data_IF_640861733960
#
_entry.id   IF_640861733960
#
_cell.length_a   1.000
_cell.length_b   1.000
_cell.length_c   1.000
_cell.angle_alpha   90.00
_cell.angle_beta   90.00
_cell.angle_gamma   90.00
#
_symmetry.space_group_name_H-M   'P 1'
#
loop_
_entity.id
_entity.type
_entity.pdbx_description
1 polymer ?
#
# COMPACT_ATOMS: atom_id res chain seq x y z
N UNK A 1 10.91 24.83 14.15
CA UNK A 1 9.62 24.81 12.93
C UNK A 1 10.42 24.90 11.26
N UNK A 2 10.78 24.46 10.59
CA UNK A 2 10.82 24.60 9.29
C UNK A 2 9.70 25.37 8.59
N UNK A 3 10.02 25.97 7.73
CA UNK A 3 8.95 27.16 7.09
C UNK A 3 8.69 26.42 5.54
N UNK A 4 7.25 26.06 5.34
CA UNK A 4 6.10 25.40 4.39
C UNK A 4 6.03 26.57 3.81
N UNK A 5 6.55 26.62 2.28
CA UNK A 5 5.68 27.55 1.39
C UNK A 5 4.66 27.26 0.71
N UNK A 6 4.75 26.25 -0.11
CA UNK A 6 4.38 25.05 -0.97
C UNK A 6 3.39 23.91 -0.57
N UNK A 7 2.60 23.19 -0.97
CA UNK A 7 2.02 21.96 -0.67
C UNK A 7 3.45 20.81 -0.56
N UNK A 8 3.27 20.64 0.88
CA UNK A 8 4.52 19.55 1.56
C UNK A 8 3.52 18.62 2.23
N UNK A 9 3.76 17.41 2.19
CA UNK A 9 3.85 15.96 2.47
C UNK A 9 4.62 15.59 3.53
N UNK A 10 3.72 16.00 4.63
CA UNK A 10 4.35 15.36 5.87
C UNK A 10 4.14 13.99 6.57
N UNK A 11 4.81 13.48 7.45
CA UNK A 11 5.03 11.67 8.10
C UNK A 11 5.07 12.39 9.35
N UNK A 12 4.57 11.69 10.09
CA UNK A 12 5.07 11.82 11.75
C UNK A 12 5.54 10.41 11.71
N UNK A 13 7.16 10.24 12.28
CA UNK A 13 8.21 9.29 12.10
C UNK A 13 7.67 8.60 13.23
N UNK A 14 7.48 8.99 13.95
CA UNK A 14 7.34 8.23 15.77
C UNK A 14 5.49 7.36 15.30
N UNK A 15 4.76 7.83 14.69
CA UNK A 15 3.21 7.60 13.93
C UNK A 15 3.79 6.01 13.20
N UNK A 16 4.72 6.58 12.27
CA UNK A 16 5.06 5.54 11.16
C UNK A 16 5.86 4.03 11.95
N UNK A 17 6.92 4.09 12.61
CA UNK A 17 7.56 3.45 13.78
C UNK A 17 6.20 2.69 14.98
N UNK A 18 5.88 3.30 14.91
CA UNK A 18 4.59 2.52 16.06
C UNK A 18 3.72 1.77 15.60
N UNK A 19 3.30 2.17 13.92
CA UNK A 19 2.74 1.47 12.68
C UNK A 19 3.44 -0.32 12.50
N UNK A 20 4.51 0.21 12.16
CA UNK A 20 5.91 -0.97 11.62
C UNK A 20 5.35 -1.65 12.88
N UNK A 21 5.86 -1.61 14.28
CA UNK A 21 6.10 -2.45 15.24
C UNK A 21 4.88 -3.04 15.68
N UNK A 22 3.72 -2.24 15.75
CA UNK A 22 2.16 -3.23 15.56
C UNK A 22 2.62 -4.04 15.04
N UNK A 23 2.90 -3.84 13.43
CA UNK A 23 2.74 -5.11 12.03
C UNK A 23 3.33 -6.01 12.44
N UNK A 24 4.49 -5.89 12.77
CA UNK A 24 5.32 -6.54 13.03
C UNK A 24 5.46 -7.85 14.21
N UNK A 25 5.11 -7.12 15.21
CA UNK A 25 4.70 -7.92 15.82
C UNK A 25 3.17 -8.72 16.39
N UNK A 26 2.33 -8.25 15.26
CA UNK A 26 1.17 -8.94 14.70
C UNK A 26 1.32 -10.16 14.05
N UNK A 27 2.67 -10.10 12.81
CA UNK A 27 3.28 -11.63 12.30
C UNK A 27 3.88 -12.20 13.47
N UNK A 28 4.80 -11.89 13.85
CA UNK A 28 5.36 -12.80 14.94
C UNK A 28 4.21 -13.87 15.68
N UNK A 29 3.23 -12.93 16.33
CA UNK A 29 2.09 -13.70 17.42
C UNK A 29 1.37 -14.23 16.28
N UNK A 30 1.59 -14.61 15.17
CA UNK A 30 1.08 -15.44 14.50
C UNK A 30 1.68 -16.46 13.51
N UNK A 31 2.67 -16.42 13.86
CA UNK A 31 4.18 -17.46 12.97
C UNK A 31 3.79 -16.87 11.32
N UNK A 32 3.71 -15.49 11.08
CA UNK A 32 4.02 -15.06 9.90
C UNK A 32 5.08 -14.82 9.50
N UNK A 33 5.74 -15.20 8.10
CA UNK A 33 6.73 -14.32 7.32
C UNK A 33 6.40 -12.81 7.17
N UNK A 34 7.02 -12.09 7.78
CA UNK A 34 6.49 -10.48 7.64
C UNK A 34 6.78 -10.02 6.11
N UNK A 35 6.74 -9.88 5.15
CA UNK A 35 6.78 -9.48 3.90
C UNK A 35 6.17 -8.11 3.63
N UNK A 36 6.44 -6.88 4.47
CA UNK A 36 5.87 -5.78 3.85
C UNK A 36 5.99 -5.17 2.55
N UNK A 37 4.91 -4.48 2.25
CA UNK A 37 5.30 -4.28 0.57
C UNK A 37 5.06 -2.09 0.61
N UNK A 38 6.19 -2.56 -0.28
CA UNK A 38 7.24 -0.96 -0.29
C UNK A 38 6.33 -0.08 -0.86
N UNK A 39 5.50 -0.32 -1.84
CA UNK A 39 4.78 0.59 -2.41
C UNK A 39 4.67 1.74 -2.37
N UNK A 40 3.91 1.78 -0.95
CA UNK A 40 3.51 3.43 -0.12
C UNK A 40 4.45 4.20 -0.30
N UNK A 41 5.71 4.02 0.44
CA UNK A 41 6.58 5.07 1.05
C UNK A 41 7.47 5.68 -0.34
N UNK A 42 8.01 3.94 -1.17
CA UNK A 42 8.89 3.80 -1.72
C UNK A 42 10.50 4.40 -1.77
N UNK A 43 10.73 4.62 -0.59
CA UNK A 43 11.83 4.88 0.07
C UNK A 43 13.22 3.76 0.74
N UNK A 44 14.21 4.14 0.74
CA UNK A 44 14.99 3.48 1.39
C UNK A 44 14.95 3.93 2.68
N UNK A 45 15.37 5.30 3.01
CA UNK A 45 15.48 5.31 4.44
C UNK A 45 14.51 5.23 5.44
N UNK A 46 13.19 5.18 4.54
CA UNK A 46 11.85 4.23 5.77
C UNK A 46 11.67 2.85 5.86
N UNK A 47 12.86 2.36 4.76
CA UNK A 47 13.27 0.80 4.65
C UNK A 47 13.56 0.51 5.53
N UNK A 48 14.89 1.48 5.95
CA UNK A 48 16.00 1.29 7.33
C UNK A 48 14.87 1.05 8.93
N UNK A 49 13.77 1.51 8.52
CA UNK A 49 12.94 1.66 9.76
C UNK A 49 12.12 0.37 10.07
N UNK A 50 12.06 -0.60 8.55
CA UNK A 50 11.24 -1.63 8.72
C UNK A 50 12.60 -3.12 9.85
N UNK A 51 13.69 -2.71 9.27
CA UNK A 51 15.01 -3.48 9.42
C UNK A 51 15.11 -3.19 11.19
N UNK A 52 14.82 -2.54 12.04
CA UNK A 52 14.56 -2.02 13.11
C UNK A 52 13.70 -3.07 14.01
N UNK A 53 12.60 -3.77 13.06
CA UNK A 53 12.02 -4.67 13.66
C UNK A 53 12.05 -5.74 12.65
N UNK A 54 12.97 -6.55 12.71
CA UNK A 54 13.55 -7.73 12.52
C UNK A 54 12.68 -7.87 10.62
N UNK A 55 12.48 -7.13 10.25
CA UNK A 55 12.35 -7.40 8.71
C UNK A 55 13.45 -7.19 7.73
N UNK A 56 13.15 -8.71 7.06
CA UNK A 56 14.47 -8.56 6.02
C UNK A 56 14.28 -9.23 4.64
N UNK A 57 12.79 -9.38 4.35
CA UNK A 57 12.39 -9.49 2.85
C UNK A 57 10.92 -8.39 2.87
N UNK A 58 10.76 -8.18 1.47
CA UNK A 58 10.24 -7.23 1.01
C UNK A 58 9.24 -7.41 -0.50
N UNK A 59 8.08 -6.57 -0.11
CA UNK A 59 7.19 -6.87 -1.15
C UNK A 59 7.31 -5.29 -2.18
N UNK A 60 7.96 -5.52 -3.56
CA UNK A 60 7.47 -4.38 -4.32
C UNK A 60 6.78 -3.85 -5.75
N UNK A 61 6.11 -3.46 -6.04
CA UNK A 61 5.42 -3.88 -7.70
C UNK A 61 5.87 -3.48 -8.74
N UNK A 62 7.57 -3.17 -8.99
CA UNK A 62 8.11 -3.32 -10.20
C UNK A 62 9.32 -3.80 -10.29
N UNK A 63 10.09 -4.54 -11.05
CA UNK A 63 11.50 -4.25 -11.60
C UNK A 63 12.15 -3.17 -10.82
N UNK A 64 11.70 -2.08 -11.45
CA UNK A 64 12.54 -0.82 -11.05
C UNK A 64 12.58 -0.55 -9.59
N UNK A 65 11.33 -0.69 -8.78
CA UNK A 65 11.66 -0.77 -7.51
C UNK A 65 12.08 -1.95 -6.69
N UNK A 66 12.09 -2.98 -7.80
CA UNK A 66 13.06 -4.04 -6.67
C UNK A 66 14.83 -3.58 -7.04
N UNK A 67 15.12 -3.41 -8.03
CA UNK A 67 16.16 -2.35 -8.34
C UNK A 67 16.84 -1.69 -7.64
N UNK A 68 15.98 -0.48 -7.05
CA UNK A 68 15.81 0.47 -5.95
C UNK A 68 16.52 -0.50 -4.79
N UNK A 69 15.71 -1.08 -4.36
CA UNK A 69 15.57 -1.55 -2.97
C UNK A 69 17.41 -2.44 -3.05
N UNK A 70 17.03 -3.47 -4.02
CA UNK A 70 18.65 -4.66 -4.15
C UNK A 70 19.85 -3.67 -3.74
N UNK A 71 20.05 -2.08 -4.18
CA UNK A 71 20.87 -1.55 -4.40
C UNK A 71 20.93 -0.52 -2.78
N UNK A 72 19.94 -0.88 -2.23
CA UNK A 72 19.34 0.04 -0.81
C UNK A 72 20.15 -1.18 0.03
N UNK A 73 20.23 -2.73 -0.27
CA UNK A 73 20.80 -3.94 0.66
C UNK A 73 19.31 -4.90 0.79
N UNK A 74 18.44 -4.89 -0.11
CA UNK A 74 17.42 -5.93 0.45
C UNK A 74 17.32 -6.72 -0.68
N UNK A 75 17.82 -8.74 0.05
CA UNK A 75 18.19 -9.20 -0.37
C UNK A 75 17.40 -10.29 -0.76
N UNK A 76 15.86 -10.23 -0.57
CA UNK A 76 14.91 -11.19 -0.47
C UNK A 76 13.57 -10.08 -1.01
N UNK A 77 13.47 -10.02 -2.22
CA UNK A 77 12.70 -9.32 -2.63
C UNK A 77 11.05 -10.08 -3.50
N UNK A 78 10.54 -10.27 -3.75
CA UNK A 78 9.07 -10.16 -4.31
C UNK A 78 8.12 -9.04 -5.06
N UNK A 79 8.21 -9.24 -6.44
CA UNK A 79 7.55 -8.39 -7.15
C UNK A 79 6.32 -8.65 -7.13
N UNK A 80 5.52 -8.05 -6.36
CA UNK A 80 3.44 -8.39 -6.74
C UNK A 80 3.27 -8.01 -7.25
N UNK A 81 3.76 -8.37 -8.87
CA UNK A 81 2.83 -7.44 -10.45
C UNK A 81 3.04 -9.05 -11.31
N UNK A 82 1.74 -9.35 -12.10
CA UNK A 82 2.13 -10.03 -13.01
C UNK A 82 3.38 -10.25 -13.73
N UNK A 83 3.86 -10.98 -14.16
CA UNK A 83 5.46 -10.92 -14.54
C UNK A 83 5.21 -9.85 -16.33
N UNK A 84 5.68 -8.65 -15.95
CA UNK A 84 6.04 -8.23 -17.53
C UNK A 84 7.17 -8.59 -18.34
N UNK A 85 7.28 -9.14 -19.11
CA UNK A 85 7.82 -10.12 -20.28
C UNK A 85 8.77 -8.94 -20.82
N UNK A 86 9.05 -8.07 -20.91
CA UNK A 86 9.64 -7.13 -21.68
C UNK A 86 10.60 -6.83 -20.70
N UNK A 87 10.16 -7.39 -19.31
CA UNK A 87 11.89 -6.51 -18.65
C UNK A 87 12.56 -7.98 -17.67
N UNK A 88 12.86 -9.02 -19.14
CA UNK A 88 13.08 -10.50 -17.97
C UNK A 88 14.31 -10.61 -17.89
N UNK A 89 15.37 -9.47 -19.03
CA UNK A 89 16.97 -8.92 -18.94
C UNK A 89 16.82 -8.81 -17.65
N UNK A 90 16.31 -7.40 -17.20
CA UNK A 90 16.54 -7.08 -15.59
C UNK A 90 16.44 -7.66 -14.93
N UNK A 91 15.19 -8.41 -14.78
CA UNK A 91 14.68 -9.62 -13.72
C UNK A 91 15.59 -10.97 -13.62
N UNK A 92 16.38 -11.23 -14.44
CA UNK A 92 17.62 -12.20 -14.66
C UNK A 92 18.64 -11.36 -14.12
N UNK A 93 19.24 -10.65 -14.58
CA UNK A 93 20.22 -9.60 -13.80
C UNK A 93 19.75 -9.82 -12.26
N UNK A 94 18.54 -8.99 -11.85
CA UNK A 94 18.08 -9.25 -10.34
C UNK A 94 18.11 -10.04 -9.38
N UNK A 95 17.67 -11.32 -10.13
CA UNK A 95 17.60 -13.02 -9.85
C UNK A 95 19.05 -13.36 -9.39
N UNK A 96 20.49 -13.10 -10.34
CA UNK A 96 21.63 -13.36 -10.25
C UNK A 96 22.21 -12.50 -8.70
N UNK A 97 21.94 -11.61 -8.08
CA UNK A 97 22.01 -10.67 -7.06
C UNK A 97 21.62 -10.96 -6.18
N UNK A 98 19.81 -11.16 -6.25
CA UNK A 98 19.05 -11.26 -5.19
C UNK A 98 18.48 -12.71 -4.98
N UNK A 99 17.44 -12.82 -4.06
CA UNK A 99 16.76 -13.97 -3.85
C UNK A 99 15.17 -13.41 -4.21
N UNK A 100 15.37 -13.68 -5.49
CA UNK A 100 13.91 -12.32 -6.10
C UNK A 100 12.88 -13.96 -6.44
N UNK A 101 11.76 -13.50 -6.09
CA UNK A 101 10.52 -14.00 -6.55
C UNK A 101 9.66 -13.03 -7.11
N UNK A 102 8.82 -13.82 -8.39
CA UNK A 102 8.08 -13.56 -9.41
C UNK A 102 6.99 -14.07 -9.09
N UNK A 103 5.49 -12.91 -10.11
CA UNK A 103 4.36 -13.88 -10.61
C UNK A 103 3.73 -13.90 -11.43
N UNK A 104 3.37 -15.42 -11.81
CA UNK A 104 2.56 -15.53 -13.06
C UNK A 104 1.26 -16.16 -12.87
N UNK A 105 0.58 -16.26 -14.08
CA UNK A 105 -1.02 -16.07 -13.96
C UNK A 105 -1.56 -16.57 -15.26
N UNK A 106 -0.59 -17.08 -16.46
CA UNK A 106 -0.71 -17.72 -17.44
C UNK A 106 0.40 -18.20 -18.26
N UNK A 107 0.13 -18.83 -19.73
CA UNK A 107 1.04 -20.06 -19.63
C UNK A 107 2.26 -18.98 -20.58
N UNK A 108 1.69 -18.03 -21.14
CA UNK A 108 2.46 -17.13 -21.86
C UNK A 108 3.89 -16.66 -20.87
N UNK A 109 3.91 -16.13 -19.97
CA UNK A 109 4.13 -15.45 -19.06
C UNK A 109 5.50 -16.43 -18.49
N UNK A 110 4.84 -18.02 -17.98
CA UNK A 110 5.49 -19.48 -17.66
C UNK A 110 6.54 -19.47 -18.63
N UNK A 111 6.18 -19.43 -20.07
CA UNK A 111 6.90 -19.76 -20.79
C UNK A 111 8.00 -19.09 -20.72
N UNK A 112 7.47 -17.77 -21.23
CA UNK A 112 9.32 -16.94 -21.23
C UNK A 112 9.93 -16.82 -19.98
N UNK A 113 9.42 -17.56 -19.48
CA UNK A 113 10.40 -17.57 -18.18
C UNK A 113 11.29 -19.15 -18.10
N UNK A 114 10.21 -20.05 -18.68
CA UNK A 114 11.12 -21.67 -18.70
C UNK A 114 12.02 -21.51 -20.04
N UNK A 115 11.64 -20.58 -21.08
CA UNK A 115 12.61 -20.67 -21.97
C UNK A 115 13.95 -19.58 -21.74
N UNK A 116 13.48 -18.29 -21.05
CA UNK A 116 14.65 -16.95 -21.02
C UNK A 116 15.57 -16.63 -19.34
N UNK A 117 14.60 -17.86 -18.28
CA UNK A 117 15.11 -17.29 -17.25
C UNK A 117 17.06 -17.91 -17.42
N UNK A 118 17.74 -17.14 -16.96
CA UNK A 118 18.87 -17.33 -16.92
C UNK A 118 19.49 -17.58 -15.35
N UNK A 119 18.93 -17.14 -14.08
CA UNK A 119 19.26 -17.42 -12.76
C UNK A 119 17.90 -17.89 -12.41
N UNK A 120 18.65 -18.57 -10.70
CA UNK A 120 17.47 -19.08 -10.06
C UNK A 120 16.24 -18.09 -9.59
N UNK A 121 15.19 -18.29 -9.76
CA UNK A 121 13.66 -17.67 -9.69
C UNK A 121 12.92 -18.37 -8.80
N UNK A 122 12.37 -17.37 -7.29
CA UNK A 122 11.35 -18.15 -6.77
C UNK A 122 10.11 -17.63 -8.00
N UNK A 123 8.99 -18.46 -8.65
CA UNK A 123 7.69 -18.03 -8.78
C UNK A 123 6.40 -18.53 -7.95
N UNK A 124 5.91 -17.44 -7.86
CA UNK A 124 3.89 -17.88 -7.33
C UNK A 124 3.31 -17.44 -8.33
N UNK A 125 1.77 -18.42 -8.44
CA UNK A 125 1.21 -18.69 -8.82
C UNK A 125 0.06 -17.20 -8.46
N UNK A 126 -0.25 -16.47 -8.99
CA UNK A 126 -1.09 -15.43 -8.47
C UNK A 126 -2.24 -15.96 -8.59
N UNK A 127 -2.95 -16.06 -7.36
CA UNK A 127 -4.36 -16.52 -7.41
C UNK A 127 -5.49 -15.37 -7.16
N UNK A 128 -6.37 -15.47 -7.61
CA UNK A 128 -7.96 -14.37 -7.63
C UNK A 128 -9.06 -15.28 -6.76
N UNK A 129 -9.07 -14.73 -5.45
CA UNK A 129 -10.01 -14.98 -4.33
C UNK A 129 -11.22 -14.59 -4.63
N UNK A 130 -11.40 -13.41 -5.18
CA UNK A 130 -12.48 -12.69 -5.27
C UNK A 130 -12.36 -11.19 -5.63
N UNK A 131 -11.36 -10.48 -6.23
CA UNK A 131 -10.91 -9.60 -6.37
C UNK A 131 -11.13 -9.22 -7.98
N UNK A 132 -11.19 -10.39 -8.54
CA UNK A 132 -11.51 -9.88 -9.82
C UNK A 132 -10.69 -9.03 -10.84
N UNK A 133 -9.49 -8.81 -10.70
CA UNK A 133 -8.67 -7.89 -10.70
C UNK A 133 -7.30 -8.57 -11.54
N UNK A 134 -6.64 -9.60 -11.18
CA UNK A 134 -5.56 -10.35 -11.85
C UNK A 134 -5.79 -11.46 -10.66
N UNK A 135 -4.83 -12.64 -11.44
CA UNK A 135 -4.90 -13.76 -10.73
C UNK A 135 -5.87 -15.19 -11.65
N UNK A 136 -5.40 -16.25 -11.24
CA UNK A 136 -6.07 -17.49 -11.54
C UNK A 136 -7.08 -17.88 -10.83
N UNK A 137 -8.56 -17.77 -10.83
CA UNK A 137 -9.58 -18.67 -9.83
C UNK A 137 -9.24 -19.40 -9.22
N UNK A 138 -9.45 -19.21 -7.95
CA UNK A 138 -8.91 -20.91 -6.69
C UNK A 138 -9.43 -22.14 -7.36
N UNK A 139 -10.53 -21.94 -8.27
CA UNK A 139 -11.18 -23.10 -8.79
C UNK A 139 -10.87 -24.13 -10.36
N UNK A 140 -10.07 -23.28 -10.73
CA UNK A 140 -9.27 -23.04 -11.91
C UNK A 140 -8.23 -24.15 -12.02
N UNK A 141 -8.10 -25.23 -11.53
CA UNK A 141 -6.86 -26.38 -11.33
C UNK A 141 -6.48 -26.28 -12.44
N UNK A 142 -6.72 -26.84 -13.17
CA UNK A 142 -6.31 -27.31 -14.82
C UNK A 142 -5.33 -26.06 -15.52
N UNK A 143 -5.92 -24.77 -14.88
CA UNK A 143 -5.13 -23.80 -15.81
C UNK A 143 -3.62 -23.45 -14.67
N UNK A 144 -3.52 -23.76 -13.13
CA UNK A 144 -2.85 -24.06 -12.53
C UNK A 144 -1.69 -25.22 -12.97
N UNK A 145 -2.13 -26.20 -13.28
CA UNK A 145 -1.50 -27.23 -13.26
C UNK A 145 -1.19 -27.34 -14.66
N UNK A 146 -1.57 -26.97 -15.79
CA UNK A 146 -0.43 -26.71 -16.97
C UNK A 146 0.49 -25.37 -16.69
N UNK A 147 0.87 -24.74 -16.04
CA UNK A 147 1.86 -23.51 -15.65
C UNK A 147 2.60 -24.73 -14.70
N UNK A 148 1.81 -25.00 -13.88
CA UNK A 148 3.17 -25.99 -12.80
C UNK A 148 3.86 -26.96 -13.70
N UNK A 149 2.99 -27.83 -15.09
CA UNK A 149 4.06 -28.49 -15.88
C UNK A 149 5.03 -27.31 -16.54
N UNK A 150 4.47 -26.24 -16.77
CA UNK A 150 5.95 -25.44 -17.60
C UNK A 150 6.69 -25.32 -16.44
N UNK A 151 6.72 -25.00 -15.69
CA UNK A 151 7.54 -24.34 -14.17
C UNK A 151 8.72 -25.32 -13.88
N UNK A 152 7.79 -26.74 -14.10
CA UNK A 152 8.83 -27.59 -13.45
C UNK A 152 9.94 -28.01 -14.72
N UNK A 153 9.83 -27.56 -16.06
CA UNK A 153 10.90 -28.19 -17.16
C UNK A 153 11.72 -26.80 -17.12
N UNK A 154 12.32 -26.14 -16.64
CA UNK A 154 12.90 -25.80 -15.97
C UNK A 154 13.36 -25.98 -14.65
N UNK A 155 14.27 -26.06 -14.15
CA UNK A 155 15.42 -26.50 -13.04
C UNK A 155 15.41 -25.04 -12.00
N UNK A 156 15.99 -23.89 -13.06
CA UNK A 156 15.90 -22.55 -12.39
C UNK A 156 15.10 -22.01 -11.96
N UNK A 157 13.49 -22.36 -12.14
CA UNK A 157 12.59 -21.84 -11.35
C UNK A 157 11.90 -22.87 -10.41
N UNK A 158 11.74 -22.40 -9.32
CA UNK A 158 11.28 -22.78 -7.79
C UNK A 158 9.67 -22.47 -8.12
N UNK A 159 8.95 -22.78 -7.99
CA UNK A 159 7.18 -23.27 -7.53
C UNK A 159 7.56 -22.64 -6.21
N UNK A 160 7.08 -21.67 -5.41
CA UNK A 160 7.22 -21.10 -4.18
C UNK A 160 5.56 -21.22 -3.91
N UNK A 161 4.58 -21.19 -4.60
CA UNK A 161 3.55 -21.69 -4.08
C UNK A 161 2.50 -20.46 -4.60
N UNK A 162 1.19 -19.75 -3.78
CA UNK A 162 0.03 -19.38 -3.95
C UNK A 162 0.52 -17.69 -3.69
N UNK A 163 0.17 -16.47 -4.51
CA UNK A 163 -0.43 -15.74 -3.44
C UNK A 163 -1.33 -14.82 -4.29
N UNK A 164 -2.13 -14.21 -3.23
CA UNK A 164 -3.31 -13.36 -3.48
C UNK A 164 -2.95 -12.04 -2.77
N UNK A 165 -3.72 -11.38 -3.26
CA UNK A 165 -4.31 -9.82 -2.72
C UNK A 165 -5.80 -9.63 -2.36
N UNK A 166 -6.10 -9.55 -1.45
CA UNK A 166 -7.51 -9.75 -0.96
C UNK A 166 -7.82 -8.49 -0.74
N UNK A 167 -7.27 -7.71 -1.99
CA UNK A 167 -7.61 -6.35 -2.05
C UNK A 167 -9.41 -5.72 -2.62
N UNK A 168 -9.83 -6.60 -2.62
CA UNK A 168 -12.10 -6.71 -2.48
C UNK A 168 -12.41 -5.90 -1.15
N UNK A 169 -11.26 -5.95 -0.20
CA UNK A 169 -11.67 -5.94 1.47
C UNK A 169 -11.82 -4.27 1.30
N UNK A 170 -11.01 -3.36 0.52
CA UNK A 170 -11.28 -2.30 0.18
C UNK A 170 -12.46 -1.44 -0.27
N UNK A 171 -13.36 -2.45 -0.84
CA UNK A 171 -14.73 -2.42 -1.23
C UNK A 171 -15.80 -2.81 -0.20
N UNK A 172 -15.01 -3.05 1.19
CA UNK A 172 -16.22 -3.26 2.17
C UNK A 172 -16.76 -2.80 2.78
N UNK A 173 -18.22 -2.77 3.23
CA UNK A 173 -19.08 -1.62 3.41
C UNK A 173 -18.81 -1.42 5.24
N UNK A 174 -18.26 -2.72 5.77
CA UNK A 174 -18.33 -3.10 7.33
C UNK A 174 -17.27 -3.85 7.59
N UNK A 175 -16.64 -3.84 9.02
CA UNK A 175 -15.31 -4.71 9.68
C UNK A 175 -15.61 -6.28 9.56
N UNK A 176 -17.09 -6.57 9.29
CA UNK A 176 -17.72 -7.81 9.29
C UNK A 176 -17.23 -8.23 7.94
N UNK A 177 -17.60 -7.69 7.04
CA UNK A 177 -17.58 -8.03 5.60
C UNK A 177 -16.09 -7.91 5.55
N UNK A 178 -15.08 -6.99 5.59
CA UNK A 178 -13.46 -7.34 5.76
C UNK A 178 -13.56 -8.85 6.27
N UNK A 179 -14.10 -8.92 7.94
CA UNK A 179 -13.39 -10.29 8.25
C UNK A 179 -14.06 -11.92 7.30
N UNK A 180 -15.02 -11.66 6.67
CA UNK A 180 -15.82 -12.82 5.66
C UNK A 180 -15.16 -12.53 4.89
N UNK A 181 -14.66 -11.94 3.93
CA UNK A 181 -14.10 -11.65 2.56
C UNK A 181 -12.35 -12.39 2.65
N UNK A 182 -11.58 -12.49 3.84
CA UNK A 182 -10.73 -12.45 4.44
C UNK A 182 -10.58 -14.40 4.36
N UNK A 183 -11.77 -14.50 5.46
CA UNK A 183 -12.22 -16.13 5.76
C UNK A 183 -12.34 -16.58 4.23
N UNK A 184 -12.81 -16.21 3.40
CA UNK A 184 -13.01 -17.29 2.13
C UNK A 184 -11.56 -17.19 1.47
N UNK A 185 -11.24 -16.21 1.13
CA UNK A 185 -9.70 -16.18 0.83
C UNK A 185 -8.54 -17.18 1.21
N UNK A 186 -8.56 -17.17 2.63
CA UNK A 186 -8.04 -18.24 2.92
C UNK A 186 -8.60 -19.71 3.32
N UNK A 187 -9.66 -19.68 2.80
CA UNK A 187 -10.86 -21.00 2.22
C UNK A 187 -10.11 -21.88 1.08
N UNK A 188 -9.85 -20.45 0.04
CA UNK A 188 -9.63 -21.16 -0.89
C UNK A 188 -8.27 -20.90 -1.33
N UNK A 189 -7.23 -20.38 -0.74
CA UNK A 189 -5.82 -20.73 -0.60
C UNK A 189 -5.49 -22.40 0.15
N UNK A 190 -6.36 -22.54 1.31
CA UNK A 190 -5.95 -23.90 2.25
C UNK A 190 -6.18 -24.72 1.20
N UNK A 191 -7.37 -24.59 0.20
CA UNK A 191 -7.84 -25.76 -0.65
C UNK A 191 -7.16 -26.16 -1.93
N UNK A 192 -6.33 -25.18 -2.03
CA UNK A 192 -5.10 -25.15 -3.14
C UNK A 192 -3.76 -25.78 -2.51
N UNK A 193 -3.25 -25.03 -1.31
CA UNK A 193 -2.37 -25.83 -0.56
C UNK A 193 -2.74 -27.54 -0.59
N UNK A 194 -3.63 -27.52 0.35
CA UNK A 194 -4.20 -29.18 0.43
C UNK A 194 -3.77 -30.49 -0.83
N UNK A 195 -4.45 -29.66 -2.14
CA UNK A 195 -4.06 -30.10 -3.15
C UNK A 195 -2.92 -30.58 -3.69
N UNK A 196 -2.23 -29.53 -3.56
CA UNK A 196 -0.28 -29.58 -3.69
C UNK A 196 0.68 -29.75 -3.02
N UNK A 197 0.51 -29.99 -1.95
CA UNK A 197 1.38 -30.37 -0.95
C UNK A 197 2.30 -31.50 -0.85
N UNK A 198 1.17 -33.08 -1.94
CA UNK A 198 1.76 -33.89 -1.75
C UNK A 198 3.06 -33.47 -2.83
N UNK A 199 2.96 -32.97 -3.91
CA UNK A 199 3.89 -32.72 -5.12
C UNK A 199 4.84 -31.59 -4.34
N UNK A 200 4.28 -30.27 -4.08
CA UNK A 200 5.29 -29.38 -3.40
C UNK A 200 5.31 -29.26 -2.24
N UNK A 201 5.81 -30.25 -1.47
CA UNK A 201 5.95 -30.05 0.15
C UNK A 201 6.61 -29.16 0.67
N UNK A 202 7.15 -27.79 -0.06
CA UNK A 202 7.83 -26.49 0.61
C UNK A 202 6.58 -25.44 0.43
N UNK A 203 5.79 -25.79 -0.06
CA UNK A 203 4.24 -24.82 -1.05
C UNK A 203 3.85 -24.15 0.02
N UNK A 204 4.20 -22.62 -0.39
CA UNK A 204 4.17 -21.62 0.63
C UNK A 204 2.19 -20.57 0.04
N UNK A 205 1.75 -20.01 1.55
CA UNK A 205 0.61 -19.03 0.24
C UNK A 205 0.98 -18.29 1.48
N UNK A 206 1.01 -17.26 0.62
CA UNK A 206 1.30 -15.84 1.06
C UNK A 206 0.13 -14.65 0.61
N UNK A 207 -0.64 -14.03 1.41
CA UNK A 207 -1.59 -13.33 1.17
C UNK A 207 -1.39 -11.67 1.94
N UNK A 208 -2.69 -10.83 1.97
CA UNK A 208 -2.42 -9.86 2.65
C UNK A 208 -2.98 -8.89 2.08
N UNK A 209 -3.58 -7.59 2.88
CA UNK A 209 -3.54 -6.03 2.67
C UNK A 209 -3.67 -5.44 3.66
N UNK A 210 -3.88 -4.43 3.82
CA UNK A 210 -3.92 -3.77 5.05
C UNK A 210 -5.34 -3.33 5.75
N UNK A 211 -6.16 -3.47 5.07
CA UNK A 211 -7.65 -3.98 5.84
C UNK A 211 -7.72 -5.27 6.85
N UNK A 212 -7.28 -6.37 6.07
CA UNK A 212 -7.47 -7.48 7.10
C UNK A 212 -6.62 -7.76 7.32
N UNK A 213 -4.97 -7.19 7.43
CA UNK A 213 -3.79 -6.98 8.29
C UNK A 213 -4.18 -6.19 9.56
N UNK A 214 -5.13 -5.07 9.84
CA UNK A 214 -4.96 -4.33 11.20
C UNK A 214 -5.93 -5.14 11.78
N UNK A 215 -6.90 -5.76 10.67
CA UNK A 215 -8.60 -5.99 12.46
C UNK A 215 -8.33 -7.83 12.36
N UNK A 216 -8.04 -8.62 11.44
CA UNK A 216 -8.36 -10.01 11.57
C UNK A 216 -7.26 -10.57 12.17
N UNK A 217 -7.86 -11.74 13.10
CA UNK A 217 -6.60 -12.58 13.47
C UNK A 217 -6.26 -13.84 12.86
N UNK A 218 -6.82 -14.81 12.58
CA UNK A 218 -7.13 -15.63 11.67
C UNK A 218 -6.25 -15.86 10.70
N UNK A 219 -5.31 -16.27 10.77
CA UNK A 219 -4.19 -16.78 9.35
C UNK A 219 -3.54 -18.54 9.29
N UNK A 220 -4.42 -19.03 9.63
CA UNK A 220 -4.48 -20.20 9.76
C UNK A 220 -3.49 -20.89 8.46
N UNK A 221 -2.59 -21.24 8.31
CA UNK A 221 -1.86 -22.23 7.00
C UNK A 221 -1.27 -21.16 6.26
N UNK A 222 -1.45 -19.60 6.16
CA UNK A 222 -0.82 -18.60 5.71
C UNK A 222 0.67 -18.82 6.19
N UNK A 223 1.68 -18.65 5.19
CA UNK A 223 2.93 -18.59 5.71
C UNK A 223 3.77 -17.18 5.34
N UNK A 224 2.90 -16.26 4.32
CA UNK A 224 3.50 -15.00 4.40
C UNK A 224 2.40 -13.93 4.53
N UNK A 225 2.73 -12.71 5.08
CA UNK A 225 1.42 -11.69 5.05
C UNK A 225 2.48 -10.49 4.34
N UNK A 226 1.62 -9.39 3.39
CA UNK A 226 2.19 -8.65 2.88
C UNK A 226 1.35 -7.27 2.88
N UNK A 227 0.95 -6.09 4.08
CA UNK A 227 0.64 -4.96 3.97
C UNK A 227 1.61 -4.39 3.70
N UNK A 228 1.44 -2.89 3.36
CA UNK A 228 2.28 -2.05 2.86
C UNK A 228 1.26 -0.71 3.68
N UNK A 229 0.37 -0.41 3.15
CA UNK A 229 -0.54 1.08 3.55
C UNK A 229 -0.31 1.51 4.92
N UNK A 230 -0.43 0.69 5.56
CA UNK A 230 -0.35 0.70 7.06
C UNK A 230 0.83 1.53 7.64
N UNK A 231 1.93 1.54 6.96
CA UNK A 231 2.85 2.53 7.68
C UNK A 231 2.45 3.82 7.55
N UNK A 232 1.57 4.03 6.63
CA UNK A 232 1.25 5.61 7.03
C UNK A 232 -0.16 5.99 7.38
N UNK A 233 -1.17 4.96 7.01
CA UNK A 233 -2.72 4.57 6.84
C UNK A 233 -3.10 5.86 5.66
N UNK A 234 -4.63 6.12 6.16
CA UNK A 234 -5.06 7.37 5.41
C UNK A 234 -6.58 7.48 5.68
N UNK A 235 -7.54 8.13 5.03
CA UNK A 235 -9.12 7.74 5.39
C UNK A 235 -9.61 7.18 4.45
N UNK A 236 -9.11 6.54 3.72
CA UNK A 236 -9.75 4.89 2.98
C UNK A 236 -9.37 4.27 4.33
N UNK A 237 -8.22 3.75 4.91
CA UNK A 237 -8.46 2.88 5.89
C UNK A 237 -9.04 3.64 7.44
N UNK A 238 -9.03 4.66 7.66
CA UNK A 238 -10.14 4.89 8.68
C UNK A 238 -11.17 4.85 8.58
N UNK A 239 -12.15 4.88 7.04
CA UNK A 239 -13.46 5.29 6.69
C UNK A 239 -13.89 3.59 6.52
N UNK A 240 -12.86 2.58 6.65
CA UNK A 240 -13.25 1.23 6.72
C UNK A 240 -13.23 0.94 8.22
N UNK A 241 -13.07 1.47 9.38
CA UNK A 241 -13.08 1.23 10.35
C UNK A 241 -11.74 0.19 10.92
N UNK A 242 -10.38 0.32 10.10
CA UNK A 242 -9.36 -0.20 10.17
C UNK A 242 -8.25 0.10 11.36
N UNK A 243 -8.28 1.35 11.51
CA UNK A 243 -7.75 2.44 12.13
C UNK A 243 -8.01 3.26 12.55
N UNK A 244 -7.54 4.26 13.66
CA UNK A 244 -8.05 5.51 14.73
C UNK A 244 -7.55 6.93 13.38
N UNK A 245 -7.81 7.73 13.99
CA UNK A 245 -7.47 8.90 13.31
C UNK A 245 -5.64 9.12 13.85
N UNK A 246 -5.40 8.59 14.90
CA UNK A 246 -4.43 8.77 15.57
C UNK A 246 -3.34 8.00 15.03
N UNK A 247 -3.78 7.03 14.05
CA UNK A 247 -2.78 5.73 13.36
C UNK A 247 -2.52 6.46 12.07
N UNK A 248 -3.25 7.51 11.47
CA UNK A 248 -2.66 8.25 10.14
C UNK A 248 -1.70 9.07 10.18
N UNK A 249 -0.22 8.43 9.64
CA UNK A 249 1.14 9.21 10.16
C UNK A 249 0.91 10.50 9.08
N UNK A 250 0.30 10.34 7.90
CA UNK A 250 0.72 11.22 6.63
C UNK A 250 -0.16 12.03 6.24
N UNK A 251 -0.14 13.60 6.49
CA UNK A 251 -0.93 14.76 5.93
C UNK A 251 -0.06 15.56 4.94
N UNK A 252 -0.72 16.16 4.09
CA UNK A 252 -0.41 17.75 3.09
C UNK A 252 -0.40 18.52 4.05
N UNK A 253 0.16 19.69 4.10
CA UNK A 253 0.23 20.72 4.84
C UNK A 253 0.36 21.56 3.38
N UNK A 254 -0.80 22.68 3.55
CA UNK A 254 -1.28 23.73 2.05
C UNK A 254 -1.30 25.07 2.38
N UNK A 255 -0.55 25.73 1.88
CA UNK A 255 -1.07 27.10 1.99
C UNK A 255 -2.35 27.58 1.76
N UNK A 256 -3.13 28.48 2.65
CA UNK A 256 -4.59 29.34 1.97
C UNK A 256 -4.02 30.41 1.32
N UNK A 257 -5.44 30.34 -0.07
CA UNK A 257 -4.54 31.67 -0.89
C UNK A 257 -5.93 32.19 -1.10
N UNK A 258 -7.15 31.58 -0.99
CA UNK A 258 -8.64 32.63 -0.71
C UNK A 258 -9.90 32.39 -0.09
N UNK A 259 -10.28 33.01 0.01
CA UNK A 259 -11.83 32.85 1.10
C UNK A 259 -12.88 33.54 0.61
N UNK A 260 -13.77 32.66 0.31
CA UNK A 260 -15.27 33.45 -0.44
C UNK A 260 -16.20 32.95 -0.08
N UNK A 261 -16.84 33.85 1.18
CA UNK A 261 -17.47 34.08 2.03
C UNK A 261 -18.85 33.28 1.87
N UNK A 262 -19.86 34.03 0.49
CA UNK A 262 -20.98 33.87 -0.03
C UNK A 262 -20.99 32.32 -0.28
N UNK A 263 -20.40 31.23 -0.35
CA UNK A 263 -20.18 30.04 -0.71
C UNK A 263 -19.71 29.49 0.40
N UNK A 264 -19.07 29.66 1.59
CA UNK A 264 -18.72 28.85 2.83
C UNK A 264 -17.60 28.13 2.16
N UNK A 265 -16.26 28.55 1.54
CA UNK A 265 -15.52 28.29 0.96
C UNK A 265 -14.26 28.65 1.12
N UNK A 266 -12.70 27.81 1.40
CA UNK A 266 -11.52 28.20 1.53
C UNK A 266 -10.73 27.37 0.00
N UNK A 267 -10.00 28.56 -0.20
CA UNK A 267 -9.20 27.97 -1.36
C UNK A 267 -7.89 27.63 -0.93
N UNK A 268 -7.26 26.54 -0.99
CA UNK A 268 -5.73 26.13 -0.88
C UNK A 268 -5.12 25.80 -2.00
N UNK A 269 -3.45 26.30 -1.84
CA UNK A 269 -2.85 25.76 -3.08
C UNK A 269 -2.41 24.14 -2.63
N UNK A 270 -2.99 23.00 -3.64
CA UNK A 270 -3.05 21.93 -2.82
C UNK A 270 -4.15 21.05 -3.73
N UNK A 271 -3.83 21.10 -5.34
CA UNK A 271 -5.08 20.43 -5.81
C UNK A 271 -4.64 19.10 -6.44
N UNK A 272 -4.74 18.51 -7.37
CA UNK A 272 -4.81 17.01 -7.82
C UNK A 272 -3.94 16.86 -8.11
N UNK A 273 -3.19 17.30 -8.16
CA UNK A 273 -1.64 17.02 -8.58
C UNK A 273 -0.56 16.78 -7.04
N UNK A 274 -1.71 16.62 -6.19
CA UNK A 274 -0.85 17.03 -4.68
C UNK A 274 -1.35 16.03 -3.84
N UNK A 275 -2.74 15.29 -3.87
CA UNK A 275 -3.76 14.67 -3.28
C UNK A 275 -4.17 13.29 -4.06
N UNK A 276 -3.43 13.23 -5.30
CA UNK A 276 -4.78 12.36 -6.53
C UNK A 276 -6.37 12.95 -6.66
N UNK A 277 -7.00 11.66 -7.18
CA UNK A 277 -8.20 12.47 -7.05
C UNK A 277 -9.40 11.05 -6.09
N UNK A 278 -8.28 10.28 -5.49
CA UNK A 278 -9.48 9.09 -4.67
C UNK A 278 -9.98 9.76 -4.15
N UNK A 279 -11.63 8.89 -3.57
CA UNK A 279 -13.00 9.77 -2.49
C UNK A 279 -12.75 9.04 -1.64
N UNK A 280 -13.41 9.30 -0.69
CA UNK A 280 -14.10 8.59 0.49
C UNK A 280 -15.53 9.39 0.36
N UNK A 281 -17.28 8.69 0.26
CA UNK A 281 -18.11 9.25 0.66
C UNK A 281 -17.89 10.22 2.49
N UNK A 282 -18.63 11.13 2.47
CA UNK A 282 -19.03 11.78 3.82
C UNK A 282 -20.02 11.11 3.79
N UNK A 283 -20.58 11.77 5.55
CA UNK A 283 -22.05 11.37 6.07
C UNK A 283 -23.16 12.11 5.23
N UNK A 284 -23.08 12.52 4.37
CA UNK A 284 -24.34 13.07 3.29
C UNK A 284 -23.99 12.16 1.87
N UNK A 285 -23.17 11.50 1.99
CA UNK A 285 -22.92 10.68 0.98
C UNK A 285 -22.49 11.63 -0.43
N UNK A 286 -21.61 12.47 -0.28
CA UNK A 286 -20.96 13.46 -0.77
C UNK A 286 -19.42 13.00 -1.11
N UNK A 287 -18.40 13.19 -2.35
CA UNK A 287 -17.37 12.74 -1.95
C UNK A 287 -16.60 13.83 -1.60
N UNK A 288 -15.49 13.22 -0.62
CA UNK A 288 -14.38 14.04 0.39
C UNK A 288 -13.12 13.31 0.00
N UNK A 289 -12.30 14.43 -0.50
CA UNK A 289 -11.00 14.25 -0.85
C UNK A 289 -9.99 14.51 0.24
N UNK A 290 -10.22 14.46 1.76
CA UNK A 290 -9.35 15.07 2.28
C UNK A 290 -10.30 15.57 3.86
N UNK A 291 -9.57 15.14 4.91
CA UNK A 291 -10.19 15.56 6.72
C UNK A 291 -9.10 16.93 6.16
N UNK A 292 -10.05 18.09 7.58
CA UNK A 292 -9.12 19.02 7.90
C UNK A 292 -9.04 19.22 9.50
N UNK A 293 -6.89 19.51 9.47
CA UNK A 293 -7.03 19.50 10.66
C UNK A 293 -6.28 21.36 10.72
N UNK A 294 -6.54 21.91 11.52
CA UNK A 294 -6.52 23.60 11.91
C UNK A 294 -5.25 23.87 12.70
N UNK A 295 -4.19 25.05 13.10
CA UNK A 295 -3.83 25.35 14.13
C UNK A 295 -4.85 26.34 14.83
N UNK A 296 -5.21 26.58 16.13
CA UNK A 296 -6.36 27.31 16.81
C UNK A 296 -5.89 27.36 18.14
N UNK A 297 -5.48 28.27 18.62
CA UNK A 297 -5.33 28.74 19.80
C UNK A 297 -4.35 27.81 20.50
N UNK A 298 -3.09 27.61 19.82
CA UNK A 298 -1.84 26.96 20.31
C UNK A 298 -1.98 25.36 19.99
N UNK A 299 -3.26 25.07 19.51
CA UNK A 299 -3.98 23.67 19.56
C UNK A 299 -3.80 23.20 17.95
N UNK A 300 -3.61 22.18 17.75
CA UNK A 300 -4.01 21.13 16.49
C UNK A 300 -5.61 20.61 16.46
N UNK A 301 -6.42 21.53 15.92
CA UNK A 301 -8.38 20.96 15.81
C UNK A 301 -8.42 20.12 14.71
N UNK A 302 -8.64 19.14 15.00
CA UNK A 302 -9.59 18.01 13.50
C UNK A 302 -10.78 18.81 13.60
N UNK A 303 -11.33 18.97 12.76
CA UNK A 303 -12.52 19.66 11.93
C UNK A 303 -13.75 18.59 12.15
N UNK A 304 -15.02 18.70 12.36
CA UNK A 304 -16.01 18.12 12.11
C UNK A 304 -16.05 17.50 11.02
N UNK A 305 -17.38 16.69 10.88
CA UNK A 305 -17.59 16.26 9.65
C UNK A 305 -18.22 17.03 8.01
N UNK A 306 -18.40 18.07 9.33
CA UNK A 306 -19.05 19.52 8.18
C UNK A 306 -17.77 19.77 7.03
N UNK A 307 -16.77 19.62 7.47
CA UNK A 307 -15.57 20.59 7.24
C UNK A 307 -14.58 19.34 6.57
N UNK A 308 -14.64 19.66 5.40
CA UNK A 308 -13.35 18.93 4.17
C UNK A 308 -12.88 19.49 2.81
N UNK A 309 -12.16 18.80 2.83
CA UNK A 309 -11.63 19.18 0.90
C UNK A 309 -12.88 18.55 0.39
N UNK A 310 -13.26 19.16 -0.36
CA UNK A 310 -14.63 19.41 -1.16
C UNK A 310 -14.28 18.83 -2.78
N UNK A 311 -13.63 19.63 -3.40
CA UNK A 311 -13.33 20.14 -4.70
C UNK A 311 -12.06 19.66 -5.07
N UNK A 312 -11.32 18.87 -6.18
CA UNK A 312 -9.68 19.49 -6.91
C UNK A 312 -9.73 19.78 -8.30
N UNK A 313 -8.67 21.23 -8.22
CA UNK A 313 -8.79 20.96 -9.74
C UNK A 313 -7.57 20.81 -9.26
N UNK A 314 -6.26 20.55 -11.22
CA UNK A 314 -5.18 20.67 -10.60
C UNK A 314 -4.30 21.30 -9.49
N UNK A 315 -4.52 22.21 -9.49
CA UNK A 315 -3.31 22.82 -8.39
C UNK A 315 -4.39 23.47 -7.00
N UNK A 316 -5.84 23.94 -7.31
CA UNK A 316 -6.78 24.40 -6.20
C UNK A 316 -6.97 23.50 -5.24
N UNK A 317 -7.50 23.20 -4.60
CA UNK A 317 -8.26 22.47 -3.64
C UNK A 317 -9.38 23.14 -2.83
N UNK A 318 -10.49 23.18 -3.05
CA UNK A 318 -11.71 24.06 -2.28
C UNK A 318 -11.71 22.89 -1.10
N UNK A 319 -11.80 24.07 0.15
CA UNK A 319 -12.72 23.21 1.50
C UNK A 319 -14.05 23.86 1.64
N UNK A 320 -15.05 23.01 1.85
CA UNK A 320 -16.19 22.93 2.54
C UNK A 320 -16.46 23.78 4.12
N UNK A 321 -16.32 24.77 4.67
CA UNK A 321 -16.12 25.45 6.08
C UNK A 321 -17.08 25.97 6.62
N UNK A 322 -17.87 25.75 7.78
CA UNK A 322 -19.01 26.21 7.92
C UNK A 322 -18.88 28.10 8.66
N UNK A 323 -19.76 28.72 8.74
CA UNK A 323 -19.56 30.16 9.14
C UNK A 323 -18.25 30.25 10.48
N UNK A 324 -18.59 29.24 11.35
CA UNK A 324 -18.37 29.68 12.83
C UNK A 324 -17.30 28.97 12.61
N UNK A 325 -16.37 28.50 11.73
CA UNK A 325 -14.85 28.15 11.41
C UNK A 325 -14.16 28.93 10.81
N UNK A 326 -15.20 29.36 10.10
CA UNK A 326 -14.44 30.37 8.55
C UNK A 326 -13.65 31.68 9.01
N UNK A 327 -14.37 32.15 10.42
CA UNK A 327 -13.56 33.38 11.32
C UNK A 327 -11.86 33.25 11.26
N UNK A 328 -11.65 31.21 12.17
CA UNK A 328 -10.90 30.51 12.28
C UNK A 328 -9.25 30.59 11.44
N UNK A 329 -10.11 30.72 9.98
CA UNK A 329 -8.70 30.57 9.16
C UNK A 329 -8.52 31.89 8.26
N UNK A 330 -7.26 32.14 8.16
CA UNK A 330 -6.87 33.57 7.78
C UNK A 330 -5.76 33.15 6.39
N UNK A 331 -5.75 33.98 5.61
CA UNK A 331 -5.51 34.35 4.07
C UNK A 331 -3.96 34.11 4.14
N UNK A 332 -2.86 32.89 3.62
CA UNK A 332 -1.55 32.58 4.20
C UNK A 332 -1.78 31.50 5.52
N UNK A 333 -2.28 31.04 6.12
CA UNK A 333 -2.59 30.24 6.82
C UNK A 333 -2.27 28.52 6.68
N UNK A 334 -1.09 27.84 7.09
CA UNK A 334 -0.90 26.78 6.79
C UNK A 334 -2.34 25.70 7.31
N UNK A 335 -2.67 24.86 6.63
CA UNK A 335 -4.13 23.92 6.68
C UNK A 335 -3.34 22.58 6.47
N UNK A 336 -3.58 21.67 7.80
CA UNK A 336 -2.67 20.32 7.62
C UNK A 336 -4.64 19.24 7.00
N UNK A 337 -4.04 18.77 6.05
CA UNK A 337 -4.93 17.75 5.21
C UNK A 337 -4.65 16.51 5.36
N UNK A 338 -5.50 15.79 5.84
CA UNK A 338 -5.67 14.07 5.82
C UNK A 338 -5.62 13.86 4.34
N UNK A 339 -5.20 13.11 3.83
CA UNK A 339 -5.24 12.57 2.47
C UNK A 339 -5.87 11.14 2.76
N UNK A 340 -6.73 11.49 1.18
CA UNK A 340 -7.55 9.78 1.35
C UNK A 340 -7.02 8.60 0.80
N UNK A 341 -6.12 8.74 0.19
CA UNK A 341 -5.31 7.45 -0.10
C UNK A 341 -4.07 7.71 0.11
N UNK A 342 -3.06 7.38 0.87
CA UNK A 342 -1.35 8.07 0.90
C UNK A 342 -0.33 7.53 -0.22
N UNK A 343 -0.67 6.21 -0.40
CA UNK A 343 0.28 5.44 -1.73
C UNK A 343 0.03 6.55 -2.89
N UNK A 344 -1.26 6.66 -3.54
CA UNK A 344 -1.01 7.78 -4.64
C UNK A 344 -0.38 9.45 -3.85
N UNK A 345 -1.13 9.85 -2.53
CA UNK A 345 -0.24 10.96 -2.96
C UNK A 345 1.03 11.07 -2.36
N UNK A 346 1.73 10.51 -1.61
CA UNK A 346 3.23 10.28 -1.75
C UNK A 346 3.70 10.07 -3.11
N UNK A 347 3.26 8.96 -3.94
CA UNK A 347 4.09 9.17 -5.48
C UNK A 347 3.45 10.10 -6.10
N UNK A 348 3.20 11.18 -6.17
CA UNK A 348 2.68 12.11 -6.71
C UNK A 348 3.80 13.14 -6.15
N UNK A 349 4.18 13.39 -5.25
CA UNK A 349 4.97 14.26 -4.62
C UNK A 349 6.14 13.84 -4.42
N UNK A 350 6.34 12.50 -5.17
CA UNK A 350 8.27 12.15 -5.02
C UNK A 350 9.36 12.82 -4.10
N UNK A 351 8.45 13.11 -2.81
CA UNK A 351 9.13 12.89 -1.95
C UNK A 351 8.38 13.24 -0.29
N UNK A 352 8.91 13.25 0.76
CA UNK A 352 8.27 13.66 2.47
C UNK A 352 9.45 14.20 3.24
N UNK A 353 8.65 14.98 3.91
CA UNK A 353 9.01 15.36 5.10
C UNK A 353 8.12 14.68 6.43
N UNK A 354 9.26 15.03 7.65
CA UNK A 354 9.26 14.21 8.56
C UNK A 354 8.56 16.01 9.73
N UNK A 355 7.72 15.75 10.18
CA UNK A 355 7.15 16.76 11.57
C UNK A 355 8.43 17.40 11.81
N UNK A 356 9.67 17.00 12.02
CA UNK A 356 11.07 17.29 12.49
C UNK A 356 11.53 18.21 11.61
N UNK A 357 11.26 17.87 10.33
CA UNK A 357 12.19 18.39 9.57
C UNK A 357 12.85 17.66 8.44
N UNK A 358 13.04 16.71 8.69
CA UNK A 358 13.90 15.70 8.12
C UNK A 358 13.38 15.33 6.53
N UNK A 359 14.14 15.62 5.20
CA UNK A 359 13.59 15.50 4.22
C UNK A 359 13.86 13.47 3.61
N UNK A 360 12.53 13.14 3.75
CA UNK A 360 13.00 11.54 2.71
C UNK A 360 12.24 11.82 1.37
N UNK A 361 13.43 11.26 0.78
CA UNK A 361 13.78 11.04 -0.75
C UNK A 361 13.24 9.83 -0.84
N UNK A 362 11.62 9.44 -2.10
CA UNK A 362 11.55 8.40 -2.62
C UNK A 362 12.75 8.04 -3.87
N UNK A 363 12.23 7.25 -3.98
CA UNK A 363 13.20 6.34 -5.41
C UNK A 363 12.30 7.24 -6.34
N UNK A 364 13.71 7.70 -7.58
CA UNK A 364 13.82 8.35 -8.50
C UNK A 364 12.55 8.33 -9.31
N UNK A 365 11.98 9.20 -10.27
CA UNK A 365 10.74 8.83 -11.45
C UNK A 365 12.09 8.85 -12.56
N UNK A 366 12.38 8.06 -13.13
CA UNK A 366 13.48 8.05 -14.47
C UNK A 366 14.65 8.38 -14.38
#
# INVERSE_FOLDING_TARGET
MFEILRPTLLIDKEICLRNIEQMAYKAAKHNLRFRPHFKTHQSAQIGEWYKLYGVKAITVSSVQMAEYFAAHGWDDITIAFSLNILEIQNINRLAAAIKLNVLVENKEAANVLKDKASSSLGVYIKIDTGYNRTGIPSSRTGSIDSILEILDSNKKLTFKGFLTHTGHTYQAKSTNEIYSRHFDALLKLRFLKSKYIKQYPSIELSMGDTPSASICNNFEGVDEFRPGNFVFYDLMQHSLGVCEMRDIAVKMVCPVVAKHISRNEIIIHGGAVHFSKDTVLNTDGKPLFGRIRIQYKGEKVLLDNKHYLSKLSQEHGTLKITPANYEKINIGDLIEIIPVHSCLTANLMGYMQTTEGELIKMMPKY
#
